data_IF_111744133370
#
_entry.id   IF_111744133370
#
_cell.length_a   1.000
_cell.length_b   1.000
_cell.length_c   1.000
_cell.angle_alpha   90.00
_cell.angle_beta   90.00
_cell.angle_gamma   90.00
#
_symmetry.space_group_name_H-M   'P 1'
#
loop_
_entity.id
_entity.type
_entity.pdbx_description
1 polymer ?
#
# COMPACT_ATOMS: atom_id res chain seq x y z
N UNK A 1 15.09 -54.64 -18.98
CA UNK A 1 15.11 -53.68 -17.90
C UNK A 1 15.34 -52.27 -18.46
N UNK A 2 14.23 -51.61 -17.58
CA UNK A 2 13.60 -50.42 -18.45
C UNK A 2 13.65 -49.47 -17.15
N UNK A 3 14.20 -48.75 -16.76
CA UNK A 3 13.82 -47.89 -15.33
C UNK A 3 13.46 -46.83 -15.92
N UNK A 4 11.95 -46.71 -15.28
CA UNK A 4 11.07 -45.55 -15.75
C UNK A 4 12.06 -44.44 -14.53
N UNK A 5 12.68 -43.31 -15.05
CA UNK A 5 12.58 -42.28 -13.73
C UNK A 5 11.21 -41.81 -13.52
N UNK A 6 10.93 -41.71 -12.41
CA UNK A 6 10.66 -40.80 -11.63
C UNK A 6 10.37 -39.64 -11.94
N UNK A 7 9.59 -38.71 -12.38
CA UNK A 7 9.40 -37.38 -12.64
C UNK A 7 8.68 -37.09 -11.25
N UNK A 8 9.69 -36.55 -10.07
CA UNK A 8 9.52 -36.14 -9.32
C UNK A 8 9.18 -34.29 -9.10
N UNK A 9 7.62 -34.46 -9.08
CA UNK A 9 7.31 -33.35 -9.60
C UNK A 9 7.51 -32.56 -7.65
N UNK A 10 8.27 -31.78 -7.81
CA UNK A 10 8.97 -30.99 -6.58
C UNK A 10 7.85 -30.02 -6.43
N UNK A 11 6.58 -29.98 -5.54
CA UNK A 11 5.71 -29.48 -5.57
C UNK A 11 6.01 -28.13 -3.87
N UNK A 12 7.51 -28.07 -3.80
CA UNK A 12 8.03 -27.42 -2.48
C UNK A 12 8.38 -25.65 -2.63
N UNK A 13 7.97 -25.58 -3.66
CA UNK A 13 8.20 -24.00 -3.99
C UNK A 13 7.09 -22.74 -4.57
N UNK A 14 6.42 -22.45 -3.12
CA UNK A 14 5.16 -21.79 -3.48
C UNK A 14 6.84 -20.81 -3.36
N UNK A 15 6.33 -19.80 -5.01
CA UNK A 15 7.76 -18.79 -5.10
C UNK A 15 7.19 -17.61 -4.63
N UNK A 16 7.48 -17.22 -3.21
CA UNK A 16 7.81 -16.06 -2.48
C UNK A 16 8.43 -15.18 -2.86
N UNK A 17 7.70 -14.48 -4.60
CA UNK A 17 8.23 -12.95 -4.82
C UNK A 17 8.35 -12.14 -3.25
N UNK A 18 7.53 -12.06 -2.72
CA UNK A 18 7.88 -11.33 -1.97
C UNK A 18 8.39 -11.26 -0.77
N UNK A 19 9.17 -12.10 0.01
CA UNK A 19 10.32 -12.69 0.58
C UNK A 19 11.18 -12.74 -0.25
N UNK A 20 11.61 -12.59 -1.06
CA UNK A 20 12.62 -12.52 -1.86
C UNK A 20 13.38 -11.12 -2.06
N UNK A 21 12.73 -9.68 -2.33
CA UNK A 21 12.46 -8.83 -2.24
C UNK A 21 11.98 -7.95 -0.40
N UNK A 22 11.60 -8.91 0.27
CA UNK A 22 11.28 -8.09 1.65
C UNK A 22 13.56 -8.48 2.47
N UNK A 23 13.54 -9.30 1.91
CA UNK A 23 15.10 -10.07 2.89
C UNK A 23 15.80 -9.18 1.45
N UNK A 24 15.96 -8.88 0.59
CA UNK A 24 16.92 -8.41 -0.21
C UNK A 24 17.61 -7.18 0.37
N UNK A 25 19.00 -6.94 0.44
CA UNK A 25 19.77 -5.70 0.87
C UNK A 25 19.61 -4.35 0.17
N UNK A 26 19.23 -4.51 -0.72
CA UNK A 26 19.19 -3.32 -1.97
C UNK A 26 17.64 -2.73 -1.86
N UNK A 27 16.39 -3.88 -1.84
CA UNK A 27 15.35 -3.12 -1.73
C UNK A 27 15.32 -2.53 -0.20
N UNK A 28 16.02 -3.12 0.79
CA UNK A 28 15.59 -2.89 2.15
C UNK A 28 16.39 -1.50 1.89
N UNK A 29 17.28 -1.17 1.84
CA UNK A 29 18.26 0.04 1.68
C UNK A 29 17.57 1.31 1.13
N UNK A 30 17.17 1.08 -0.31
CA UNK A 30 16.56 1.91 -0.70
C UNK A 30 14.63 2.41 -0.26
N UNK A 31 14.34 1.52 0.64
CA UNK A 31 13.07 2.04 1.84
C UNK A 31 13.72 2.49 2.47
N UNK A 32 14.78 2.50 3.25
CA UNK A 32 15.58 3.16 4.13
C UNK A 32 15.51 4.77 3.50
N UNK A 33 16.00 4.95 2.55
CA UNK A 33 16.76 5.84 2.16
C UNK A 33 15.75 6.67 1.68
N UNK A 34 14.26 6.23 1.33
CA UNK A 34 13.28 6.85 1.32
C UNK A 34 12.95 7.40 2.09
N UNK A 35 12.76 6.64 3.24
CA UNK A 35 12.31 7.26 4.81
C UNK A 35 13.41 8.60 5.02
N UNK A 36 14.61 8.34 5.27
CA UNK A 36 14.96 9.48 5.29
C UNK A 36 15.07 10.55 4.58
N UNK A 37 14.89 10.55 3.04
CA UNK A 37 14.55 11.68 2.19
C UNK A 37 13.23 12.17 2.83
N UNK A 38 12.24 11.47 3.48
CA UNK A 38 10.81 11.69 3.64
C UNK A 38 10.89 12.87 5.06
N UNK A 39 11.93 12.25 5.92
CA UNK A 39 12.06 12.59 7.24
C UNK A 39 13.05 14.00 6.75
N UNK A 40 14.13 14.55 6.17
CA UNK A 40 14.27 15.94 6.01
C UNK A 40 13.34 16.88 5.38
N UNK A 41 12.33 16.31 4.75
CA UNK A 41 11.29 17.62 4.60
C UNK A 41 10.10 17.66 5.67
N UNK A 42 10.48 16.81 6.15
CA UNK A 42 9.17 16.72 7.70
C UNK A 42 7.94 16.43 7.39
N UNK A 43 8.27 15.29 6.58
CA UNK A 43 6.95 13.99 6.18
C UNK A 43 6.91 12.96 7.17
N UNK A 44 5.74 12.46 7.65
CA UNK A 44 5.54 11.04 7.99
C UNK A 44 6.36 9.74 7.85
N UNK A 45 6.33 8.64 8.47
CA UNK A 45 7.07 7.86 8.02
C UNK A 45 7.04 6.95 6.81
N UNK A 46 7.34 6.39 6.16
CA UNK A 46 7.58 5.81 4.76
C UNK A 46 8.64 4.62 4.84
N UNK A 47 8.80 3.92 5.97
CA UNK A 47 9.71 3.19 6.11
C UNK A 47 9.14 1.71 6.15
N UNK A 48 10.33 1.01 6.69
CA UNK A 48 9.85 -0.57 6.68
C UNK A 48 8.60 -0.82 7.32
N UNK A 49 8.11 -0.07 8.21
CA UNK A 49 6.72 -0.32 8.68
C UNK A 49 5.83 0.39 8.21
N UNK A 50 5.30 0.88 7.33
CA UNK A 50 4.41 1.57 6.64
C UNK A 50 4.23 0.55 5.60
N UNK A 51 5.71 0.50 4.69
CA UNK A 51 5.55 0.16 3.47
C UNK A 51 5.00 -2.19 3.89
N UNK A 52 5.22 -2.11 5.19
CA UNK A 52 4.78 -3.73 5.38
C UNK A 52 3.28 -3.91 5.80
N UNK A 53 3.12 -2.58 5.93
CA UNK A 53 1.95 -2.60 6.72
C UNK A 53 0.70 -2.47 5.53
N UNK A 54 1.13 -1.48 4.14
CA UNK A 54 0.52 -1.50 3.13
C UNK A 54 0.42 -2.91 2.36
N UNK A 55 1.70 -3.43 2.16
CA UNK A 55 2.02 -4.70 1.57
C UNK A 55 1.11 -5.75 2.16
N UNK A 56 0.72 -6.33 3.29
CA UNK A 56 0.00 -6.92 4.19
C UNK A 56 -1.84 -6.83 3.66
N UNK A 57 -2.12 -5.35 3.88
CA UNK A 57 -3.47 -4.85 3.17
C UNK A 57 -3.47 -4.76 2.33
N UNK A 58 -2.90 -4.65 1.39
CA UNK A 58 -2.73 -5.02 -0.64
C UNK A 58 -3.09 -6.54 -0.70
N UNK A 59 -2.59 -7.72 0.17
CA UNK A 59 -2.70 -9.06 -0.17
C UNK A 59 -4.16 -8.87 0.45
N UNK A 60 -4.32 -9.03 1.50
CA UNK A 60 -5.50 -8.97 2.14
C UNK A 60 -6.72 -8.96 1.83
N UNK A 61 -6.86 -7.64 0.85
CA UNK A 61 -7.83 -6.94 0.23
C UNK A 61 -8.41 -7.70 -1.00
N UNK A 62 -7.04 -8.27 -1.77
CA UNK A 62 -7.30 -9.28 -2.80
C UNK A 62 -7.93 -10.82 -2.24
N UNK A 63 -7.57 -11.20 -1.04
CA UNK A 63 -7.71 -12.52 -0.63
C UNK A 63 -9.05 -12.85 -0.22
N UNK A 64 -9.56 -11.71 0.75
CA UNK A 64 -10.90 -11.92 0.97
C UNK A 64 -11.70 -11.52 0.19
N UNK A 65 -11.27 -10.83 -1.12
CA UNK A 65 -12.31 -10.63 -2.51
C UNK A 65 -11.98 -11.91 -3.39
N UNK A 66 -11.55 -13.21 -3.25
CA UNK A 66 -11.38 -14.15 -3.95
C UNK A 66 -10.62 -14.19 -4.99
N UNK A 67 -9.32 -13.18 -5.71
CA UNK A 67 -8.40 -13.13 -6.39
C UNK A 67 -7.97 -14.14 -6.60
N UNK A 68 -7.06 -14.76 -7.56
CA UNK A 68 -6.44 -15.67 -7.55
C UNK A 68 -4.92 -15.33 -7.12
N UNK A 69 -4.25 -16.60 -6.53
CA UNK A 69 -3.02 -16.23 -5.78
C UNK A 69 -1.96 -15.34 -5.93
N UNK A 70 -1.70 -15.44 -7.51
CA UNK A 70 -0.38 -14.87 -8.41
C UNK A 70 -1.18 -12.65 -8.14
N UNK A 71 -1.82 -12.64 -8.25
CA UNK A 71 -2.27 -11.25 -8.04
C UNK A 71 -2.50 -10.60 -6.56
N UNK A 72 -2.52 -11.92 -5.35
CA UNK A 72 -2.40 -11.11 -4.22
C UNK A 72 -0.69 -11.40 -3.63
N UNK A 73 -0.12 -12.86 -4.54
CA UNK A 73 1.15 -12.06 -4.49
C UNK A 73 2.07 -10.49 -4.63
N UNK A 74 1.67 -10.40 -6.21
CA UNK A 74 2.03 -9.18 -6.92
C UNK A 74 1.20 -8.48 -5.85
N UNK A 75 0.16 -7.61 -5.74
CA UNK A 75 -0.32 -6.84 -4.82
C UNK A 75 0.96 -6.48 -3.46
N UNK A 76 0.87 -7.38 -2.67
CA UNK A 76 1.85 -7.71 -1.76
C UNK A 76 3.62 -6.70 -1.91
N UNK A 77 3.86 -7.52 -2.99
CA UNK A 77 4.90 -6.84 -4.04
C UNK A 77 5.14 -5.33 -3.87
N UNK A 78 3.88 -4.91 -4.85
CA UNK A 78 3.73 -3.88 -4.89
C UNK A 78 3.72 -2.68 -3.79
N UNK A 79 2.63 -3.31 -3.20
CA UNK A 79 3.05 -2.45 -1.63
C UNK A 79 4.40 -2.47 -0.95
N UNK A 80 4.71 -3.05 -1.11
CA UNK A 80 6.60 -2.99 -0.79
C UNK A 80 7.50 -2.20 -1.20
N UNK A 81 6.77 -2.38 -2.51
CA UNK A 81 7.92 -1.09 -2.99
C UNK A 81 7.31 0.43 -3.61
N UNK A 82 6.29 0.31 -3.27
CA UNK A 82 5.38 1.29 -3.63
C UNK A 82 6.12 2.93 -4.13
N UNK A 83 6.49 2.76 -2.25
CA UNK A 83 7.17 4.44 -2.02
C UNK A 83 8.77 4.50 -2.48
N UNK A 84 9.23 3.44 -3.01
CA UNK A 84 10.37 4.03 -3.15
C UNK A 84 11.29 4.54 -3.74
N UNK A 85 10.49 5.42 -4.70
CA UNK A 85 10.57 6.44 -5.56
C UNK A 85 11.07 8.27 -4.49
N UNK A 86 10.62 8.04 -3.51
CA UNK A 86 10.67 8.80 -2.83
C UNK A 86 12.04 9.80 -2.14
N UNK A 87 13.27 8.27 -2.41
CA UNK A 87 14.44 8.59 -2.54
C UNK A 87 15.15 9.77 -3.67
N UNK A 88 13.89 9.37 -4.82
CA UNK A 88 14.55 10.39 -5.90
C UNK A 88 13.80 12.31 -5.82
N UNK A 89 12.27 12.01 -5.75
CA UNK A 89 11.49 13.13 -5.31
C UNK A 89 9.97 12.63 -4.97
N UNK A 90 9.71 13.38 -4.29
CA UNK A 90 8.25 13.32 -3.41
C UNK A 90 7.10 13.79 -4.48
N UNK A 91 7.63 14.67 -5.57
CA UNK A 91 6.52 14.90 -6.30
C UNK A 91 7.10 13.59 -7.47
N UNK A 92 5.77 12.74 -8.06
CA UNK A 92 6.07 11.87 -8.71
C UNK A 92 7.26 10.51 -8.04
N UNK A 93 6.95 10.61 -7.26
CA UNK A 93 7.40 9.04 -6.39
C UNK A 93 6.92 7.88 -7.40
N UNK A 94 6.01 8.17 -7.38
CA UNK A 94 5.25 6.80 -8.24
C UNK A 94 5.46 6.48 -9.65
N UNK A 95 5.95 7.29 -10.46
CA UNK A 95 6.76 7.13 -11.63
C UNK A 95 8.27 6.45 -11.09
N UNK A 96 8.83 7.18 -10.34
CA UNK A 96 9.86 7.53 -10.74
C UNK A 96 10.12 5.39 -9.18
N UNK A 97 9.45 5.45 -8.54
CA UNK A 97 9.40 4.34 -7.77
C UNK A 97 9.62 3.07 -8.51
N UNK A 98 8.32 3.41 -9.83
CA UNK A 98 8.04 2.14 -10.81
C UNK A 98 9.22 2.19 -11.67
N UNK A 99 9.82 2.74 -12.12
CA UNK A 99 11.26 3.02 -12.68
C UNK A 99 11.95 2.13 -12.15
N UNK A 100 12.89 3.14 -10.67
CA UNK A 100 13.38 2.33 -9.60
C UNK A 100 13.10 0.42 -9.75
N UNK A 101 11.68 0.10 -9.62
CA UNK A 101 11.46 -1.31 -9.47
C UNK A 101 11.81 -2.39 -10.71
N UNK A 102 11.78 -1.76 -11.72
CA UNK A 102 12.32 -2.18 -12.70
C UNK A 102 13.51 -3.40 -12.57
N UNK A 103 14.67 -2.83 -11.94
CA UNK A 103 15.82 -3.86 -12.37
C UNK A 103 15.83 -4.74 -11.06
N UNK A 104 14.98 -3.95 -9.83
CA UNK A 104 15.51 -5.13 -8.52
C UNK A 104 14.64 -5.99 -9.18
N UNK A 105 13.46 -6.14 -10.07
CA UNK A 105 11.90 -7.21 -10.00
C UNK A 105 13.07 -8.39 -10.92
N UNK A 106 13.64 -7.16 -12.03
CA UNK A 106 14.25 -8.41 -13.18
C UNK A 106 15.71 -9.06 -12.32
N UNK A 107 16.03 -8.61 -11.67
CA UNK A 107 17.12 -8.64 -11.34
C UNK A 107 16.76 -10.41 -10.11
N UNK A 108 15.56 -9.99 -9.69
CA UNK A 108 15.22 -11.12 -8.79
C UNK A 108 14.62 -12.29 -9.67
N UNK A 109 14.04 -12.03 -10.56
CA UNK A 109 13.96 -13.24 -11.36
C UNK A 109 12.08 -13.18 -11.96
N UNK A 110 11.37 -11.77 -11.37
CA UNK A 110 10.24 -11.72 -12.05
C UNK A 110 10.30 -11.80 -13.52
N UNK A 111 8.93 -12.53 -14.08
CA UNK A 111 8.39 -12.50 -15.68
C UNK A 111 8.16 -11.11 -15.85
N UNK A 112 8.26 -11.25 -17.31
CA UNK A 112 7.99 -9.90 -17.57
C UNK A 112 6.18 -9.04 -17.24
N UNK A 113 5.35 -10.30 -17.01
CA UNK A 113 4.01 -10.01 -17.06
C UNK A 113 4.18 -9.64 -15.49
N UNK A 114 4.56 -10.98 -14.81
CA UNK A 114 4.55 -10.10 -12.74
C UNK A 114 5.23 -8.85 -12.90
N UNK A 115 6.07 -8.56 -13.67
CA UNK A 115 7.68 -7.13 -13.68
C UNK A 115 6.30 -5.72 -14.16
N UNK A 116 5.65 -5.90 -15.07
CA UNK A 116 4.66 -4.95 -15.71
C UNK A 116 3.11 -4.86 -14.85
N UNK A 117 2.78 -5.91 -14.17
CA UNK A 117 2.11 -5.43 -13.42
C UNK A 117 2.49 -4.90 -12.28
N UNK A 118 3.53 -5.26 -11.56
CA UNK A 118 4.02 -4.55 -10.20
C UNK A 118 4.20 -3.02 -10.60
N UNK A 119 4.95 -2.84 -11.86
CA UNK A 119 5.22 -1.70 -12.35
C UNK A 119 4.12 -0.46 -12.58
N UNK A 120 2.91 -0.80 -13.21
CA UNK A 120 2.17 -0.45 -13.45
C UNK A 120 0.94 -0.11 -12.04
N UNK A 121 0.81 -0.89 -11.51
CA UNK A 121 0.12 -0.57 -9.78
C UNK A 121 0.99 0.56 -9.13
N UNK A 122 2.74 0.41 -8.98
CA UNK A 122 3.67 1.45 -8.20
C UNK A 122 3.59 2.52 -9.26
N UNK A 123 3.50 2.69 -10.55
CA UNK A 123 3.37 4.14 -11.37
C UNK A 123 1.94 4.63 -11.79
N UNK A 124 0.83 4.14 -10.79
CA UNK A 124 -0.35 4.76 -10.62
C UNK A 124 -1.36 4.80 -8.98
N UNK A 125 -0.09 4.37 -8.32
CA UNK A 125 -1.36 4.34 -6.83
C UNK A 125 -1.38 5.95 -6.56
N UNK A 126 -0.65 6.81 -7.29
CA UNK A 126 -0.76 8.16 -6.48
C UNK A 126 -2.12 8.78 -7.88
N UNK A 127 -2.78 8.20 -8.77
CA UNK A 127 -3.33 8.93 -10.19
C UNK A 127 -4.54 9.10 -9.68
N UNK A 128 -5.17 10.27 -9.65
CA UNK A 128 -6.57 11.14 -9.20
C UNK A 128 -7.72 10.89 -10.31
N UNK A 129 -7.16 11.31 -11.52
CA UNK A 129 -7.62 11.62 -12.62
C UNK A 129 -8.61 9.98 -13.40
N UNK A 130 -8.02 8.55 -13.62
CA UNK A 130 -8.48 7.63 -14.20
C UNK A 130 -8.24 6.72 -13.02
N UNK A 131 -9.60 5.57 -13.13
CA UNK A 131 -10.05 4.79 -11.83
C UNK A 131 -8.37 3.53 -11.86
N UNK A 132 -8.08 2.94 -11.20
CA UNK A 132 -7.10 1.48 -11.48
C UNK A 132 -6.87 0.97 -12.37
N UNK A 133 -6.10 0.96 -13.14
CA UNK A 133 -5.44 -0.20 -14.31
C UNK A 133 -5.69 -1.51 -13.95
N UNK A 134 -5.62 -2.10 -12.52
CA UNK A 134 -5.39 -3.50 -12.49
C UNK A 134 -6.08 -3.85 -11.25
N UNK A 135 -6.48 -4.97 -10.80
CA UNK A 135 -7.05 -5.81 -9.45
C UNK A 135 -5.83 -5.17 -8.43
N UNK A 136 -4.24 -5.47 -9.01
CA UNK A 136 -3.09 -4.95 -8.13
C UNK A 136 -3.05 -3.57 -7.75
N UNK A 137 -3.03 -2.75 -8.71
CA UNK A 137 -3.20 -1.51 -8.20
C UNK A 137 -4.66 -1.08 -7.84
N UNK A 138 -5.36 -1.09 -7.71
CA UNK A 138 -6.56 -1.03 -6.77
C UNK A 138 -6.78 -1.40 -5.36
N UNK A 139 -6.01 -2.74 -4.93
CA UNK A 139 -5.68 -3.05 -3.86
C UNK A 139 -4.48 -2.45 -3.21
N UNK A 140 -3.27 -1.99 -4.42
CA UNK A 140 -2.12 -0.75 -3.29
C UNK A 140 -2.82 0.56 -2.58
N UNK A 141 -3.67 0.76 -3.65
CA UNK A 141 -4.28 2.08 -3.90
C UNK A 141 -5.17 2.22 -2.17
N UNK A 142 -5.91 1.39 -2.24
CA UNK A 142 -6.69 1.05 -0.75
C UNK A 142 -6.08 0.94 0.53
N UNK A 143 -4.77 0.09 0.27
CA UNK A 143 -3.84 -0.37 1.59
C UNK A 143 -2.99 0.64 1.92
N UNK A 144 -2.55 1.69 1.07
CA UNK A 144 -1.95 2.39 1.04
C UNK A 144 -2.54 4.00 1.52
N UNK A 145 -3.75 4.11 1.39
CA UNK A 145 -4.63 5.06 1.62
C UNK A 145 -5.09 4.97 2.86
N UNK A 146 -5.66 3.40 3.08
CA UNK A 146 -5.81 3.20 4.79
C UNK A 146 -4.90 2.87 6.14
N UNK A 147 -3.45 3.38 5.40
CA UNK A 147 -2.67 3.55 6.87
C UNK A 147 -2.34 5.22 7.36
N UNK A 148 -3.76 5.89 8.10
CA UNK A 148 -3.49 6.32 8.94
C UNK A 148 -3.27 6.22 10.02
N UNK A 149 -2.68 6.52 11.14
CA UNK A 149 -3.01 6.09 12.62
C UNK A 149 -1.19 7.10 12.86
N UNK A 150 -1.73 7.30 13.87
CA UNK A 150 -0.20 8.06 14.72
C UNK A 150 0.97 7.10 14.88
N UNK A 151 1.85 5.98 14.17
CA UNK A 151 2.64 5.77 14.51
C UNK A 151 3.21 6.02 13.09
N UNK A 152 2.56 6.62 12.48
CA UNK A 152 3.06 7.61 11.52
C UNK A 152 4.10 8.46 11.54
N UNK A 153 3.52 9.25 12.83
CA UNK A 153 3.80 10.18 13.02
C UNK A 153 5.76 9.99 13.47
N UNK A 154 6.82 10.49 13.41
CA UNK A 154 8.47 10.40 13.57
C UNK A 154 8.24 10.69 14.72
N UNK A 155 7.73 12.24 15.11
CA UNK A 155 8.13 12.84 16.52
C UNK A 155 6.69 13.80 16.40
N UNK A 156 6.49 13.75 17.14
CA UNK A 156 4.77 14.61 17.46
C UNK A 156 5.40 16.04 18.12
N UNK A 157 5.28 17.05 17.38
CA UNK A 157 5.65 18.53 18.16
C UNK A 157 4.08 19.31 17.99
N UNK A 158 3.64 19.53 18.70
CA UNK A 158 2.38 20.11 18.77
C UNK A 158 2.56 21.72 18.80
N UNK A 159 3.27 22.63 18.56
CA UNK A 159 4.27 23.48 18.63
C UNK A 159 4.25 23.68 16.87
N UNK A 160 4.42 22.55 16.43
CA UNK A 160 4.65 23.14 15.23
C UNK A 160 3.49 23.07 14.31
N UNK A 161 2.77 23.83 13.66
CA UNK A 161 1.28 24.05 12.79
C UNK A 161 1.29 22.68 11.55
N UNK A 162 1.58 21.63 11.67
CA UNK A 162 1.45 20.68 10.82
C UNK A 162 -0.02 19.88 10.52
N UNK A 163 -1.43 19.98 9.93
CA UNK A 163 -2.32 19.27 10.05
C UNK A 163 -2.22 18.14 9.87
N UNK A 164 -1.17 17.54 9.18
CA UNK A 164 -1.02 16.16 8.59
C UNK A 164 -0.63 15.41 9.74
N UNK A 165 0.30 15.90 10.29
CA UNK A 165 0.81 15.52 11.85
C UNK A 165 -0.13 15.59 13.18
N UNK A 166 -0.91 16.46 13.10
CA UNK A 166 -2.08 16.31 13.71
C UNK A 166 -2.70 15.42 13.38
N UNK A 167 -3.73 15.54 12.55
CA UNK A 167 -4.77 14.08 12.30
C UNK A 167 -4.02 12.67 12.45
N UNK A 168 -2.84 12.71 11.62
CA UNK A 168 -2.37 11.06 11.52
C UNK A 168 -1.94 10.66 13.28
N UNK A 169 -1.97 11.66 14.27
CA UNK A 169 -1.01 11.66 15.60
C UNK A 169 -2.73 11.44 16.45
N UNK A 170 -3.70 12.08 16.24
CA UNK A 170 -5.10 12.24 16.18
C UNK A 170 -5.45 11.03 16.21
N UNK A 171 -5.24 9.80 15.22
CA UNK A 171 -5.75 8.94 14.97
C UNK A 171 -5.28 7.70 15.67
N UNK A 172 -6.36 7.21 16.34
CA UNK A 172 -5.51 6.27 17.36
C UNK A 172 -5.64 4.76 17.19
N UNK A 173 -6.99 4.66 16.26
CA UNK A 173 -6.85 2.95 15.58
C UNK A 173 -7.74 3.59 14.28
N UNK A 174 -6.83 2.52 13.41
CA UNK A 174 -7.08 2.22 12.03
C UNK A 174 -7.21 0.74 11.73
N UNK A 175 -8.59 0.48 11.34
CA UNK A 175 -8.93 -1.02 10.73
C UNK A 175 -9.41 -0.67 9.50
N UNK A 176 -9.10 -1.37 8.43
CA UNK A 176 -9.20 -1.65 6.87
C UNK A 176 -10.12 -3.56 6.92
N UNK A 177 -11.29 -3.31 6.98
CA UNK A 177 -12.13 -4.24 7.28
C UNK A 177 -12.94 -4.75 5.45
N UNK A 178 -12.77 -6.07 5.06
CA UNK A 178 -13.30 -6.50 3.79
C UNK A 178 -14.52 -7.39 3.96
N UNK A 179 -15.29 -7.29 3.77
CA UNK A 179 -16.42 -8.05 3.64
C UNK A 179 -16.98 -8.47 2.10
N UNK A 180 -15.85 -9.25 1.73
CA UNK A 180 -16.17 -9.93 0.22
C UNK A 180 -17.59 -10.30 -0.18
N UNK A 181 -18.45 -11.09 0.56
CA UNK A 181 -19.48 -11.23 0.47
C UNK A 181 -20.44 -10.58 0.42
N UNK A 182 -20.42 -8.94 0.87
CA UNK A 182 -21.16 -8.04 0.67
C UNK A 182 -20.63 -7.01 -0.06
N UNK A 183 -19.36 -7.20 -0.80
CA UNK A 183 -18.80 -5.93 -1.48
C UNK A 183 -18.53 -4.66 -1.06
N UNK A 184 -18.07 -5.07 -0.04
CA UNK A 184 -17.94 -3.74 0.86
C UNK A 184 -16.58 -3.86 1.53
N UNK A 185 -16.15 -2.43 1.62
CA UNK A 185 -14.92 -2.45 1.87
C UNK A 185 -14.69 -1.15 3.11
N UNK A 186 -14.49 -1.33 4.26
CA UNK A 186 -14.70 -0.03 5.09
C UNK A 186 -12.92 0.32 5.80
N UNK A 187 -13.67 1.88 5.81
CA UNK A 187 -11.73 2.37 6.56
C UNK A 187 -12.64 2.46 7.57
N UNK A 188 -12.56 1.58 8.73
CA UNK A 188 -12.77 2.33 10.60
C UNK A 188 -12.12 3.07 11.01
N UNK A 189 -11.96 4.65 11.04
CA UNK A 189 -10.83 5.51 11.82
C UNK A 189 -11.41 5.65 13.36
N UNK A 190 -10.39 5.96 14.61
CA UNK A 190 -10.60 6.28 15.99
C UNK A 190 -10.19 7.31 15.85
N UNK A 191 -10.40 8.85 15.82
CA UNK A 191 -9.55 10.24 15.68
C UNK A 191 -9.73 10.64 17.27
N UNK A 192 -8.78 11.52 18.02
CA UNK A 192 -8.95 11.87 18.98
C UNK A 192 -9.50 13.09 18.53
N UNK A 193 -10.83 13.56 19.15
CA UNK A 193 -11.20 14.95 18.80
C UNK A 193 -10.50 15.85 19.61
N UNK A 194 -10.15 16.06 20.56
CA UNK A 194 -8.91 17.04 21.58
C UNK A 194 -7.59 17.44 20.83
N UNK A 195 -7.71 16.84 19.78
CA UNK A 195 -6.11 16.84 18.52
C UNK A 195 -6.63 17.07 17.41
N UNK A 196 -7.46 16.82 16.42
CA UNK A 196 -7.92 16.91 15.32
C UNK A 196 -9.42 16.51 15.25
N UNK A 197 -9.79 17.73 14.48
CA UNK A 197 -11.28 17.31 14.30
C UNK A 197 -11.58 16.61 12.54
N UNK A 198 -12.34 16.00 12.79
CA UNK A 198 -13.48 15.65 11.75
C UNK A 198 -13.12 16.59 10.22
N UNK A 199 -13.46 17.56 10.50
CA UNK A 199 -13.12 18.51 9.39
C UNK A 199 -11.45 18.56 8.79
N UNK A 200 -10.80 18.78 9.98
CA UNK A 200 -9.30 18.86 9.31
C UNK A 200 -9.08 17.06 9.02
N UNK A 201 -9.30 16.01 8.94
CA UNK A 201 -9.39 15.12 8.32
C UNK A 201 -9.63 15.10 7.09
N UNK A 202 -10.77 15.72 6.77
CA UNK A 202 -11.56 15.16 5.40
C UNK A 202 -10.34 17.11 4.54
N UNK A 203 -10.03 17.97 4.93
CA UNK A 203 -8.95 18.88 4.69
C UNK A 203 -8.06 18.52 4.09
N UNK A 204 -7.63 16.96 4.64
CA UNK A 204 -6.01 16.92 4.09
C UNK A 204 -6.12 15.32 3.27
N UNK A 205 -7.52 14.34 3.93
CA UNK A 205 -7.35 12.82 3.23
C UNK A 205 -8.56 12.90 2.57
N UNK A 206 -9.16 14.37 1.80
CA UNK A 206 -10.51 14.17 0.97
C UNK A 206 -9.74 13.33 -0.27
N UNK A 207 -9.12 13.89 -1.25
CA UNK A 207 -8.33 13.04 -2.23
C UNK A 207 -7.81 11.78 -1.79
N UNK A 208 -7.35 11.22 -0.99
CA UNK A 208 -6.78 9.92 -0.36
C UNK A 208 -8.09 9.52 -0.64
N UNK A 209 -9.31 9.26 0.46
CA UNK A 209 -10.38 8.91 0.27
C UNK A 209 -11.48 8.38 -0.71
N UNK A 210 -10.94 9.54 -1.39
CA UNK A 210 -11.90 9.64 -3.46
C UNK A 210 -10.92 8.46 -4.17
N UNK A 211 -10.20 8.10 -4.09
CA UNK A 211 -9.29 7.32 -4.66
C UNK A 211 -8.84 5.65 -4.22
N UNK A 212 -9.20 6.10 -2.69
CA UNK A 212 -9.64 4.61 -2.14
C UNK A 212 -11.34 3.71 -2.46
N UNK A 213 -12.21 5.19 -2.83
CA UNK A 213 -13.00 4.83 -2.95
C UNK A 213 -13.30 4.50 -4.55
N UNK A 214 -12.63 5.07 -5.65
CA UNK A 214 -12.65 5.02 -6.80
C UNK A 214 -11.95 3.34 -7.29
N UNK A 215 -10.89 2.92 -6.40
CA UNK A 215 -9.91 1.80 -6.53
C UNK A 215 -11.27 0.75 -5.79
N UNK A 216 -11.64 0.40 -4.76
CA UNK A 216 -13.13 -0.15 -4.49
C UNK A 216 -13.93 0.06 -5.41
N UNK A 217 -14.28 0.53 -6.09
CA UNK A 217 -15.03 0.49 -6.85
C UNK A 217 -14.82 -0.13 -8.03
N UNK A 218 -13.87 -0.37 -9.07
CA UNK A 218 -12.78 -0.94 -9.70
C UNK A 218 -12.87 -2.30 -9.03
N UNK A 219 -12.62 -2.84 -7.84
CA UNK A 219 -13.05 -4.30 -7.21
C UNK A 219 -14.45 -4.75 -7.24
N UNK A 220 -15.16 -3.88 -8.02
CA UNK A 220 -16.75 -4.14 -7.71
C UNK A 220 -17.30 -3.78 -6.03
N UNK A 221 -16.63 -3.72 -5.40
CA UNK A 221 -17.23 -3.02 -3.76
C UNK A 221 -17.70 -1.72 -3.72
N UNK A 222 -18.39 -1.49 -2.58
CA UNK A 222 -18.22 -0.45 -2.22
C UNK A 222 -17.44 0.21 -0.77
N UNK A 223 -17.16 1.44 -1.04
CA UNK A 223 -15.84 2.21 -0.14
C UNK A 223 -16.93 2.86 1.46
N UNK A 224 -16.87 2.48 2.10
CA UNK A 224 -17.35 3.38 3.34
C UNK A 224 -16.43 3.77 4.31
N UNK A 225 -16.20 5.09 4.46
CA UNK A 225 -15.76 5.77 6.28
C UNK A 225 -16.23 5.66 7.25
N UNK A 226 -15.81 5.20 8.27
CA UNK A 226 -16.41 5.11 9.37
C UNK A 226 -15.47 6.29 10.53
N UNK A 227 -15.97 7.17 11.29
CA UNK A 227 -14.97 7.79 12.10
C UNK A 227 -15.69 7.67 13.32
N UNK A 228 -15.04 7.94 14.39
CA UNK A 228 -16.15 7.67 15.76
C UNK A 228 -17.08 6.92 15.90
N UNK A 229 -17.32 5.79 14.70
CA UNK A 229 -18.36 5.12 14.88
C UNK A 229 -19.63 5.98 13.73
N UNK A 230 -19.45 6.83 13.34
CA UNK A 230 -20.22 7.42 12.19
C UNK A 230 -19.78 7.39 10.78
N UNK A 231 -20.84 6.77 9.93
CA UNK A 231 -20.91 6.73 8.96
C UNK A 231 -20.47 7.96 7.88
N UNK A 232 -19.84 8.29 6.89
CA UNK A 232 -19.38 9.34 6.31
C UNK A 232 -19.57 9.23 5.23
N UNK A 233 -20.36 8.38 4.77
CA UNK A 233 -21.00 7.94 3.13
C UNK A 233 -20.09 6.75 3.00
#
# INVERSE_FOLDING_TARGET
METKQKNDGNSDGVNRLYERLYNDSEVREYIELADVAMAAIGYTEHGMRHVSVVAENAARVLTELGHPEEEIELARVAGLLHDIGNIVAREGHEQCGALLAYPLLRRLGFSPRETGIVLGAIGNHEEERYPSLSAVGAALTIADKADVHRSRVRDYHPEIEDIHDDVNYACVESKLIIEGARSVITLDLTIDAEIATVMEYFQIFTSRMMMARDAANYLGCEFHLVINGTELA
#
